data_IF_175431857959
#
_entry.id   IF_175431857959
#
_cell.length_a   1.000
_cell.length_b   1.000
_cell.length_c   1.000
_cell.angle_alpha   90.00
_cell.angle_beta   90.00
_cell.angle_gamma   90.00
#
_symmetry.space_group_name_H-M   'P 1'
#
loop_
_entity.id
_entity.type
_entity.pdbx_description
1 polymer ?
#
# COMPACT_ATOMS: atom_id res chain seq x y z
N UNK A 1 -13.35 -1.76 13.00
CA UNK A 1 -11.57 -2.11 11.81
C UNK A 1 -10.80 -1.27 11.90
N UNK A 2 -9.37 -1.86 11.52
CA UNK A 2 -8.46 -0.53 11.09
C UNK A 2 -8.80 -0.13 10.14
N UNK A 3 -8.85 1.37 9.67
CA UNK A 3 -9.08 1.62 8.34
C UNK A 3 -8.40 2.60 7.53
N UNK A 4 -7.62 2.52 6.54
CA UNK A 4 -6.34 3.80 5.92
C UNK A 4 -7.26 4.34 5.18
N UNK A 5 -7.12 5.67 4.84
CA UNK A 5 -7.79 6.88 3.82
C UNK A 5 -6.99 7.61 3.55
N UNK A 6 -6.91 7.30 2.04
CA UNK A 6 -5.59 7.77 1.25
C UNK A 6 -6.85 8.97 0.53
N UNK A 7 -5.88 10.45 0.80
CA UNK A 7 -7.08 11.57 -0.15
C UNK A 7 -6.31 11.79 -1.50
N UNK A 8 -6.96 11.88 -2.21
CA UNK A 8 -6.33 12.21 -3.65
C UNK A 8 -7.16 12.92 -4.24
N UNK A 9 -6.37 13.91 -5.56
CA UNK A 9 -6.92 14.68 -6.22
C UNK A 9 -8.55 14.20 -7.39
N UNK A 10 -8.17 12.88 -7.30
CA UNK A 10 -9.45 11.65 -8.18
C UNK A 10 -10.41 11.45 -7.10
N UNK A 11 -10.49 11.57 -6.26
CA UNK A 11 -11.16 11.18 -4.85
C UNK A 11 -10.30 10.25 -3.38
N UNK A 12 -11.01 9.41 -3.24
CA UNK A 12 -10.48 9.20 -1.67
C UNK A 12 -10.47 7.38 -1.63
N UNK A 13 -9.65 6.69 -1.47
CA UNK A 13 -9.32 5.41 -1.07
C UNK A 13 -9.43 5.10 -0.24
N UNK A 14 -10.21 3.77 0.91
CA UNK A 14 -10.41 3.81 2.11
C UNK A 14 -10.13 2.40 2.35
N UNK A 15 -9.00 1.45 3.26
CA UNK A 15 -8.61 0.03 3.11
C UNK A 15 -8.98 -0.48 3.86
N UNK A 16 -9.34 -1.30 3.98
CA UNK A 16 -9.43 -1.95 5.80
C UNK A 16 -7.81 -2.90 5.87
N UNK A 17 -7.45 -2.60 7.11
CA UNK A 17 -5.79 -3.30 7.25
C UNK A 17 -5.66 -4.43 8.13
N UNK A 18 -4.91 -5.21 7.80
CA UNK A 18 -5.43 -7.18 8.60
C UNK A 18 -4.34 -6.66 9.36
N UNK A 19 -4.39 -6.20 10.66
CA UNK A 19 -3.84 -6.20 12.07
C UNK A 19 -3.59 -6.85 12.61
N UNK A 20 -4.68 -8.03 12.24
CA UNK A 20 -4.86 -8.80 13.19
C UNK A 20 -3.79 -10.21 12.83
N UNK A 21 -3.78 -10.60 11.31
CA UNK A 21 -2.60 -11.11 10.29
C UNK A 21 -0.99 -10.89 9.97
N UNK A 22 -1.27 -9.32 9.35
CA UNK A 22 -0.09 -9.23 9.52
C UNK A 22 0.50 -7.98 10.17
N UNK A 23 0.76 -7.77 12.08
CA UNK A 23 -0.06 -7.03 12.10
C UNK A 23 1.40 -5.90 12.88
N UNK A 24 2.66 -6.93 12.12
CA UNK A 24 3.89 -5.77 12.29
C UNK A 24 4.01 -4.85 11.03
N UNK A 25 3.44 -5.54 9.63
CA UNK A 25 3.54 -4.37 8.76
C UNK A 25 2.20 -3.16 8.62
N UNK A 26 1.23 -3.63 9.44
CA UNK A 26 0.05 -2.72 9.38
C UNK A 26 0.62 -1.93 10.58
N UNK A 27 1.35 -2.09 11.48
CA UNK A 27 1.67 -1.21 12.53
C UNK A 27 2.68 -0.29 12.19
N UNK A 28 3.56 -0.56 10.88
CA UNK A 28 4.49 0.19 10.61
C UNK A 28 3.70 1.41 9.29
N UNK A 29 3.20 0.81 8.61
CA UNK A 29 1.68 1.62 8.17
C UNK A 29 1.31 2.63 8.94
N UNK A 30 0.79 2.38 9.62
CA UNK A 30 0.29 3.17 10.88
C UNK A 30 0.88 4.50 11.36
N UNK A 31 1.78 3.60 11.68
CA UNK A 31 3.42 4.67 12.55
C UNK A 31 4.12 5.79 11.49
N UNK A 32 4.25 5.15 10.36
CA UNK A 32 4.41 6.21 9.32
C UNK A 32 2.81 7.35 8.90
N UNK A 33 2.09 6.90 8.53
CA UNK A 33 0.62 7.70 8.25
C UNK A 33 0.92 8.65 9.18
N UNK A 34 1.16 7.93 10.51
CA UNK A 34 1.00 9.35 11.62
C UNK A 34 1.42 9.87 11.67
N UNK A 35 2.69 10.01 11.02
CA UNK A 35 4.06 10.78 11.52
C UNK A 35 3.97 11.62 10.07
N UNK A 36 2.49 11.49 9.12
CA UNK A 36 2.99 12.26 7.87
C UNK A 36 4.18 12.14 6.70
N UNK A 37 4.24 11.18 7.11
CA UNK A 37 5.47 10.27 6.28
C UNK A 37 4.75 10.00 4.76
N UNK A 38 3.87 9.74 4.48
CA UNK A 38 2.96 9.91 3.13
C UNK A 38 2.33 11.03 2.29
N UNK A 39 2.43 11.90 3.31
CA UNK A 39 1.54 12.92 2.84
C UNK A 39 2.52 13.74 1.85
N UNK A 40 1.87 14.17 0.53
CA UNK A 40 2.81 14.77 -0.71
C UNK A 40 3.49 13.63 -1.17
N UNK A 41 3.34 12.22 -1.28
CA UNK A 41 4.03 12.00 -1.86
C UNK A 41 3.70 11.33 -3.19
N UNK A 42 4.40 10.86 -4.12
CA UNK A 42 3.47 10.47 -5.13
C UNK A 42 3.40 8.98 -5.80
N UNK A 43 1.97 8.69 -6.36
CA UNK A 43 2.63 6.88 -6.82
C UNK A 43 3.26 7.10 -8.01
N UNK A 44 4.82 6.69 -7.75
CA UNK A 44 5.83 6.59 -8.93
C UNK A 44 5.68 5.53 -10.08
N UNK A 45 4.79 4.87 -9.80
CA UNK A 45 5.19 3.50 -10.50
C UNK A 45 3.65 3.66 -10.44
N UNK A 46 3.04 3.48 -11.67
CA UNK A 46 1.54 3.42 -12.17
C UNK A 46 1.72 2.54 -13.62
N UNK A 47 1.05 1.07 -13.17
CA UNK A 47 1.23 0.24 -14.82
C UNK A 47 -0.43 -0.47 -14.87
N UNK A 48 -0.80 -0.10 -15.98
CA UNK A 48 -2.27 0.25 -16.12
C UNK A 48 -2.76 -1.50 -16.27
N UNK A 49 -4.18 -1.65 -15.75
CA UNK A 49 -3.90 -3.42 -15.60
C UNK A 49 -3.46 -4.13 -14.99
N UNK A 50 -2.71 -3.67 -13.56
CA UNK A 50 -1.91 -4.50 -12.89
C UNK A 50 -1.64 -3.75 -11.40
N UNK A 51 -1.41 -2.70 -10.99
CA UNK A 51 -1.06 -1.61 -9.52
C UNK A 51 -0.59 -0.69 -9.90
N UNK A 52 -1.14 0.29 -8.87
CA UNK A 52 -0.65 1.68 -8.27
C UNK A 52 0.31 1.48 -7.21
N UNK A 53 1.72 1.99 -7.11
CA UNK A 53 3.04 2.08 -6.28
C UNK A 53 3.04 2.99 -6.08
N UNK A 54 2.95 3.73 -4.49
CA UNK A 54 4.07 4.50 -4.08
C UNK A 54 4.25 4.34 -2.66
N UNK A 55 4.76 5.98 -2.13
CA UNK A 55 5.45 5.85 -0.67
C UNK A 55 6.67 5.89 -0.66
N UNK A 56 6.92 6.01 -1.69
CA UNK A 56 8.54 6.23 -2.14
C UNK A 56 9.08 8.04 -1.48
N UNK A 57 10.17 8.22 -0.43
CA UNK A 57 10.31 9.48 -0.14
C UNK A 57 10.86 10.33 -1.42
N UNK A 58 11.57 9.68 -1.99
CA UNK A 58 12.54 10.33 -3.40
C UNK A 58 11.48 9.91 -4.25
N UNK A 59 10.06 9.71 -4.02
CA UNK A 59 9.59 9.37 -5.60
C UNK A 59 9.98 8.47 -6.89
N UNK A 60 11.19 7.95 -6.87
CA UNK A 60 11.75 7.24 -7.80
C UNK A 60 11.93 5.26 -7.49
N UNK A 61 10.82 5.38 -6.45
CA UNK A 61 11.16 3.79 -5.92
C UNK A 61 12.83 3.34 -5.47
N UNK A 62 13.39 4.15 -4.90
CA UNK A 62 14.51 3.74 -4.28
C UNK A 62 15.13 4.41 -3.01
N UNK A 63 13.65 5.03 -2.61
CA UNK A 63 13.93 5.57 -1.46
C UNK A 63 12.85 4.83 -0.06
N UNK A 64 13.26 4.65 1.19
CA UNK A 64 12.87 4.18 2.20
C UNK A 64 13.07 4.76 3.21
N UNK A 65 12.05 4.30 4.48
CA UNK A 65 11.58 5.25 6.16
C UNK A 65 12.90 4.96 6.49
N UNK A 66 14.25 4.41 5.97
CA UNK A 66 15.69 4.64 6.45
C UNK A 66 15.84 3.44 7.26
N UNK A 67 14.89 2.09 7.42
CA UNK A 67 15.24 0.98 8.40
C UNK A 67 14.22 -0.27 6.70
N UNK A 68 14.74 -1.46 7.13
CA UNK A 68 14.12 -2.56 6.64
C UNK A 68 13.20 -3.47 7.45
N UNK A 69 12.38 -4.36 6.78
CA UNK A 69 11.86 -4.77 7.93
C UNK A 69 11.39 -6.48 7.44
N UNK A 70 11.46 -8.04 7.89
CA UNK A 70 10.99 -8.86 7.35
C UNK A 70 9.67 -8.93 6.65
N UNK A 71 9.31 -9.77 5.64
CA UNK A 71 8.14 -10.45 4.93
C UNK A 71 7.17 -10.67 6.50
N UNK A 72 5.91 -10.81 6.21
CA UNK A 72 4.96 -11.16 7.13
C UNK A 72 4.37 -11.73 6.16
N UNK A 73 4.18 -13.00 5.78
CA UNK A 73 3.17 -13.58 4.78
C UNK A 73 2.08 -14.50 5.88
N UNK A 74 0.78 -14.39 5.86
CA UNK A 74 -0.43 -14.88 6.56
C UNK A 74 -1.17 -16.03 5.15
N UNK A 75 -1.40 -17.73 5.39
CA UNK A 75 -1.72 -18.12 4.59
C UNK A 75 -3.28 -17.88 3.34
N UNK A 76 -3.90 -16.88 4.52
CA UNK A 76 -5.08 -16.39 3.88
C UNK A 76 -5.13 -15.08 3.22
N UNK A 77 -3.99 -14.50 3.75
CA UNK A 77 -3.47 -13.60 2.67
C UNK A 77 -2.73 -13.38 1.25
N UNK A 78 -3.62 -13.10 0.16
CA UNK A 78 -3.33 -13.46 -1.37
C UNK A 78 -3.53 -12.33 -2.51
N UNK A 79 -3.02 -12.31 -3.34
CA UNK A 79 -3.00 -11.10 -4.29
C UNK A 79 -4.04 -11.79 -4.79
N UNK A 80 -5.64 -12.45 -4.80
CA UNK A 80 -6.60 -12.96 -5.29
C UNK A 80 -7.42 -12.08 -5.63
N UNK A 81 -7.34 -10.72 -6.17
CA UNK A 81 -8.62 -9.90 -6.48
C UNK A 81 -7.78 -8.49 -7.02
N UNK A 82 -9.07 -7.50 -7.33
CA UNK A 82 -8.90 -5.91 -7.05
C UNK A 82 -8.51 -5.56 -6.06
N UNK A 83 -7.64 -4.47 -5.79
CA UNK A 83 -7.75 -3.63 -4.08
C UNK A 83 -7.21 -4.14 -3.35
N UNK A 84 -6.09 -5.08 -3.52
CA UNK A 84 -5.02 -5.68 -2.01
C UNK A 84 -3.86 -5.21 -2.25
N UNK A 85 -3.87 -4.47 -0.95
CA UNK A 85 -2.82 -3.55 -0.35
C UNK A 85 -1.55 -4.30 -0.18
N UNK A 86 -0.15 -4.34 -0.58
CA UNK A 86 0.62 -5.68 -0.41
C UNK A 86 1.76 -4.51 -0.78
N UNK A 87 3.19 -4.97 0.49
CA UNK A 87 4.07 -3.93 0.36
C UNK A 87 5.54 -4.22 -0.88
N UNK A 88 5.53 -3.25 -1.58
CA UNK A 88 6.68 -3.77 -2.37
C UNK A 88 8.09 -3.24 -2.25
N UNK A 89 8.73 -4.49 -2.48
CA UNK A 89 10.13 -4.42 -1.78
C UNK A 89 11.19 -4.89 -2.91
N UNK A 90 12.67 -4.83 -2.78
CA UNK A 90 13.66 -5.33 -3.76
C UNK A 90 14.08 -6.44 -3.27
N UNK A 91 13.44 -7.54 -2.93
CA UNK A 91 14.07 -9.04 -2.63
C UNK A 91 13.12 -9.31 -1.00
N UNK A 92 13.46 -10.51 -0.87
CA UNK A 92 13.08 -11.20 0.43
C UNK A 92 13.53 -10.13 2.45
N UNK A 93 13.02 -9.28 2.35
CA UNK A 93 12.85 -9.46 3.79
C UNK A 93 13.36 -7.98 3.66
N UNK A 94 12.97 -7.01 2.24
CA UNK A 94 13.20 -5.50 2.61
C UNK A 94 12.13 -4.80 2.42
N UNK A 95 11.45 -5.06 3.17
CA UNK A 95 9.97 -4.17 3.31
C UNK A 95 10.45 -2.73 4.15
N UNK A 96 9.46 -1.45 3.48
CA UNK A 96 10.18 -0.13 4.18
C UNK A 96 9.05 0.62 4.34
N UNK A 97 8.84 1.69 2.88
CA UNK A 97 7.57 1.86 3.23
C UNK A 97 6.77 2.07 1.93
N UNK A 98 7.23 1.71 0.64
CA UNK A 98 7.00 1.78 -0.58
C UNK A 98 5.55 0.31 -0.27
N UNK A 99 4.25 0.40 -0.87
CA UNK A 99 3.38 -0.28 -1.21
C UNK A 99 3.02 0.34 -2.55
N UNK A 100 1.87 -0.88 -3.14
CA UNK A 100 0.74 -0.98 -4.20
C UNK A 100 -0.25 -1.60 -3.55
N UNK A 101 -1.56 -1.01 -4.84
CA UNK A 101 -2.75 -1.78 -4.82
C UNK A 101 -3.19 -1.80 -5.86
N UNK A 102 -4.03 -3.05 -5.85
CA UNK A 102 -4.16 -3.74 -7.14
C UNK A 102 -5.16 -3.23 -8.13
N UNK A 103 -4.92 -3.12 -9.57
CA UNK A 103 -6.26 -3.21 -10.14
C UNK A 103 -7.01 -4.41 -10.07
N UNK A 104 -6.55 -5.81 -9.71
CA UNK A 104 -6.62 -7.03 -10.34
C UNK A 104 -5.91 -8.26 -9.79
N UNK A 105 -6.30 -8.70 -9.90
CA UNK A 105 -5.80 -10.11 -9.23
C UNK A 105 -4.26 -10.86 -9.79
N UNK A 106 -3.45 -10.81 -9.24
CA UNK A 106 -2.24 -10.88 -9.07
C UNK A 106 -1.10 -12.07 -8.39
N UNK A 107 -1.40 -13.15 -8.62
CA UNK A 107 -1.53 -14.32 -7.65
C UNK A 107 -0.27 -14.78 -7.77
N UNK A 108 0.80 -14.37 -9.10
CA UNK A 108 2.60 -14.69 -9.11
C UNK A 108 3.08 -13.37 -8.11
N UNK A 109 2.38 -12.87 -7.21
CA UNK A 109 3.12 -11.97 -6.36
C UNK A 109 2.64 -12.93 -4.94
N UNK A 110 2.07 -13.56 -4.49
CA UNK A 110 1.99 -14.76 -3.37
C UNK A 110 3.35 -14.94 -3.45
N UNK A 111 3.46 -15.02 -1.75
CA UNK A 111 4.50 -15.58 -1.18
C UNK A 111 5.81 -14.56 -1.18
N UNK A 112 6.02 -13.46 -1.89
CA UNK A 112 6.94 -12.50 -2.65
C UNK A 112 6.63 -11.46 -2.23
N UNK A 113 5.20 -10.69 -1.58
CA UNK A 113 5.29 -9.64 -0.95
C UNK A 113 4.12 -9.46 0.04
N UNK A 114 4.16 -9.17 1.01
CA UNK A 114 3.30 -8.77 2.24
C UNK A 114 1.99 -8.32 2.35
N UNK A 115 1.40 -8.94 1.72
CA UNK A 115 -0.06 -8.34 1.89
C UNK A 115 -1.21 -8.18 3.01
N UNK A 116 -1.25 -6.73 3.31
CA UNK A 116 -1.99 -6.41 4.60
C UNK A 116 -3.20 -5.41 4.62
N UNK A 117 -3.63 -5.28 3.66
CA UNK A 117 -4.91 -4.37 3.72
C UNK A 117 -5.88 -4.96 1.73
N UNK A 118 -7.18 -4.58 1.67
CA UNK A 118 -8.10 -4.65 1.25
C UNK A 118 -8.62 -3.12 0.94
N UNK A 119 -8.76 -2.74 -0.33
CA UNK A 119 -9.56 -1.63 -0.73
C UNK A 119 -11.58 -2.32 -0.16
N UNK A 120 -11.79 -1.35 0.42
CA UNK A 120 -13.02 -1.14 1.25
C UNK A 120 -14.03 -0.40 0.18
N UNK A 121 -13.69 0.87 -0.27
CA UNK A 121 -14.32 1.87 -1.25
C UNK A 121 -13.71 2.86 -2.25
N UNK A 122 -13.35 2.95 -3.03
CA UNK A 122 -12.31 3.83 -3.88
C UNK A 122 -12.08 2.97 -4.80
N UNK A 123 -12.38 1.64 -5.28
CA UNK A 123 -11.57 1.17 -6.45
C UNK A 123 -11.38 1.87 -7.41
N UNK A 124 -12.63 2.27 -7.92
CA UNK A 124 -12.76 3.47 -9.07
C UNK A 124 -11.42 4.25 -9.40
N UNK A 125 -11.40 4.81 -7.98
CA UNK A 125 -10.20 5.96 -7.50
C UNK A 125 -9.02 5.36 -8.20
N UNK A 126 -8.40 3.75 -7.57
CA UNK A 126 -7.45 3.35 -8.04
C UNK A 126 -7.36 3.22 -9.07
N UNK A 127 -7.97 2.88 -9.90
CA UNK A 127 -8.38 2.59 -11.34
C UNK A 127 -8.06 4.14 -12.27
N UNK A 128 -8.41 4.49 -11.26
CA UNK A 128 -8.03 6.12 -12.17
C UNK A 128 -7.22 7.15 -11.85
N UNK A 129 -6.12 6.33 -10.83
CA UNK A 129 -4.97 7.50 -10.14
C UNK A 129 -3.91 6.96 -11.55
N UNK A 130 -2.94 8.22 -11.87
CA UNK A 130 -1.96 8.08 -12.96
C UNK A 130 -0.81 8.69 -11.93
N UNK A 131 0.45 7.76 -13.29
CA UNK A 131 1.75 8.23 -12.51
C UNK A 131 1.84 9.57 -12.45
N UNK A 132 2.45 9.77 -11.08
CA UNK A 132 2.89 11.01 -10.63
C UNK A 132 1.92 11.77 -9.87
N UNK A 133 0.23 11.12 -9.84
CA UNK A 133 -0.21 11.91 -8.77
C UNK A 133 -0.25 11.56 -7.56
N UNK A 134 -0.57 12.36 -6.27
CA UNK A 134 -0.20 12.74 -5.08
C UNK A 134 -0.83 11.72 -4.50
N UNK A 135 -0.71 11.86 -2.97
CA UNK A 135 -1.13 11.59 -2.02
C UNK A 135 -1.44 12.67 -0.92
N UNK A 136 -2.41 13.49 -0.98
CA UNK A 136 -2.38 14.63 -0.41
C UNK A 136 -2.57 14.35 1.48
N UNK A 137 -3.31 13.54 1.43
CA UNK A 137 -2.97 12.88 3.20
C UNK A 137 -3.93 11.11 3.18
N UNK A 138 -2.83 10.86 4.07
CA UNK A 138 -3.09 9.03 4.40
C UNK A 138 -3.06 9.12 6.19
N UNK A 139 -4.08 9.14 6.29
CA UNK A 139 -4.34 8.52 7.85
C UNK A 139 -4.58 7.15 8.28
N UNK A 140 -4.79 6.82 9.28
CA UNK A 140 -5.12 5.54 9.89
C UNK A 140 -6.29 6.06 11.22
N UNK A 141 -7.30 5.15 11.02
CA UNK A 141 -8.16 5.25 11.89
C UNK A 141 -9.09 3.67 12.73
N UNK A 142 -9.37 3.79 13.50
CA UNK A 142 -10.90 2.45 13.87
C UNK A 142 -12.28 2.89 13.22
N UNK A 143 -12.80 2.38 12.56
CA UNK A 143 -14.15 1.88 12.40
C UNK A 143 -15.03 0.97 12.54
#
# INVERSE_FOLDING_TARGET
>A
MKVATIKTKRGTIRLELHADKAPKTVANFEKLAGQGFYNGLKFHRVIADFMIQGGCPRGTGTGGPGYEFADEFHPSLKHDRAGVLSMANAGPNTNGSQFFITHRETSWLDGKHSVFGQVIDGQDVVDAIRQGDVMELVSVGEE
#
